data_IF_954597604419
#
_entry.id   IF_954597604419
#
_cell.length_a   1.000
_cell.length_b   1.000
_cell.length_c   1.000
_cell.angle_alpha   90.00
_cell.angle_beta   90.00
_cell.angle_gamma   90.00
#
_symmetry.space_group_name_H-M   'P 1'
#
loop_
_entity.id
_entity.type
_entity.pdbx_description
1 polymer ?
#
# COMPACT_ATOMS: atom_id res chain seq x y z
N UNK A 1 -53.83 -24.77 -29.83
CA UNK A 1 -53.52 -23.93 -30.58
C UNK A 1 -53.85 -22.45 -29.64
N UNK A 2 -53.07 -21.95 -28.95
CA UNK A 2 -51.92 -20.77 -28.96
C UNK A 2 -52.00 -19.42 -29.59
N UNK A 3 -52.49 -19.18 -28.28
CA UNK A 3 -51.23 -18.00 -28.08
C UNK A 3 -50.03 -18.22 -27.62
N UNK A 4 -49.09 -19.33 -28.07
CA UNK A 4 -48.29 -19.89 -29.03
C UNK A 4 -48.07 -19.15 -29.92
N UNK A 5 -47.84 -18.00 -30.02
CA UNK A 5 -47.45 -17.19 -31.48
C UNK A 5 -47.04 -15.92 -30.83
N UNK A 6 -47.40 -15.14 -29.76
CA UNK A 6 -47.17 -13.96 -29.36
C UNK A 6 -45.34 -14.12 -29.22
N UNK A 7 -44.67 -15.26 -29.24
CA UNK A 7 -43.56 -15.42 -28.99
C UNK A 7 -42.55 -15.31 -30.23
N UNK A 8 -43.22 -14.83 -31.67
CA UNK A 8 -42.32 -14.41 -32.54
C UNK A 8 -41.49 -13.86 -33.02
N UNK A 9 -41.89 -12.67 -32.27
CA UNK A 9 -41.41 -11.21 -32.66
C UNK A 9 -40.91 -10.19 -31.25
N UNK A 10 -39.80 -10.27 -30.91
CA UNK A 10 -39.60 -9.55 -30.05
C UNK A 10 -39.68 -8.02 -30.04
N UNK A 11 -40.27 -7.94 -29.05
CA UNK A 11 -40.61 -6.12 -28.62
C UNK A 11 -41.14 -5.63 -27.73
N UNK A 12 -40.57 -6.52 -26.68
CA UNK A 12 -41.14 -5.66 -25.17
C UNK A 12 -39.20 -5.53 -24.62
N UNK A 13 -39.57 -4.09 -24.31
CA UNK A 13 -38.88 -3.25 -23.25
C UNK A 13 -38.46 -1.93 -23.43
N UNK A 14 -39.69 -1.11 -24.00
CA UNK A 14 -38.96 0.65 -24.03
C UNK A 14 -40.66 0.69 -23.28
N UNK A 15 -40.84 0.79 -22.23
CA UNK A 15 -42.08 0.92 -21.26
C UNK A 15 -41.39 2.61 -20.97
N UNK A 16 -42.16 3.48 -21.42
CA UNK A 16 -42.41 5.06 -21.60
C UNK A 16 -42.10 5.48 -20.11
N UNK A 17 -41.23 6.42 -19.73
CA UNK A 17 -41.25 7.02 -18.56
C UNK A 17 -42.13 7.91 -18.31
N UNK A 18 -42.68 8.25 -17.65
CA UNK A 18 -43.84 9.29 -17.17
C UNK A 18 -43.34 10.69 -17.63
N UNK A 19 -44.54 11.58 -18.38
CA UNK A 19 -43.82 12.98 -18.44
C UNK A 19 -43.24 13.39 -17.54
N UNK A 20 -43.82 13.91 -16.42
CA UNK A 20 -43.68 14.19 -15.06
C UNK A 20 -41.98 13.63 -14.72
N UNK A 21 -41.51 12.31 -14.79
CA UNK A 21 -40.28 11.66 -14.36
C UNK A 21 -39.42 12.21 -15.29
N UNK A 22 -40.08 12.56 -16.70
CA UNK A 22 -38.65 13.16 -17.50
C UNK A 22 -38.34 14.50 -17.21
N UNK A 23 -39.41 15.29 -16.72
CA UNK A 23 -39.11 16.64 -16.43
C UNK A 23 -38.44 16.96 -15.25
N UNK A 24 -38.69 15.82 -14.30
CA UNK A 24 -37.61 15.87 -13.24
C UNK A 24 -36.43 15.59 -13.26
N UNK A 25 -35.98 14.66 -14.77
CA UNK A 25 -34.67 14.21 -14.46
C UNK A 25 -33.88 15.71 -14.91
N UNK A 26 -34.84 16.04 -16.02
CA UNK A 26 -34.25 17.54 -16.56
C UNK A 26 -33.93 18.49 -15.87
N UNK A 27 -34.71 18.46 -15.16
CA UNK A 27 -34.16 19.83 -14.13
C UNK A 27 -32.91 19.46 -13.04
N UNK A 28 -32.94 18.01 -12.47
CA UNK A 28 -32.01 17.69 -11.83
C UNK A 28 -30.98 17.71 -12.58
N UNK A 29 -30.55 17.06 -13.85
CA UNK A 29 -29.50 17.59 -14.68
C UNK A 29 -29.07 19.23 -14.35
N UNK A 30 -29.98 19.89 -15.00
CA UNK A 30 -29.48 21.12 -15.02
C UNK A 30 -28.96 21.70 -14.24
N UNK A 31 -29.43 21.32 -13.02
CA UNK A 31 -29.44 22.14 -11.74
C UNK A 31 -27.68 21.77 -11.29
N UNK A 32 -27.75 20.32 -11.37
CA UNK A 32 -26.12 19.54 -11.15
C UNK A 32 -24.93 20.20 -12.01
N UNK A 33 -25.40 20.00 -13.23
CA UNK A 33 -24.41 20.61 -14.10
C UNK A 33 -23.65 22.34 -13.53
N UNK A 34 -24.60 23.14 -13.40
CA UNK A 34 -24.46 24.79 -12.84
C UNK A 34 -23.56 24.32 -11.59
N UNK A 35 -23.76 24.01 -10.56
CA UNK A 35 -23.08 23.58 -9.45
C UNK A 35 -21.90 23.09 -9.76
N UNK A 36 -21.67 21.75 -10.78
CA UNK A 36 -20.08 21.73 -11.11
C UNK A 36 -19.29 22.54 -12.13
N UNK A 37 -20.03 23.41 -12.72
CA UNK A 37 -19.83 24.36 -13.00
C UNK A 37 -19.17 25.69 -12.54
N UNK A 38 -19.75 25.68 -11.61
CA UNK A 38 -19.36 26.33 -10.46
C UNK A 38 -18.19 26.19 -9.54
N UNK A 39 -18.01 24.72 -9.59
CA UNK A 39 -16.67 23.97 -8.99
C UNK A 39 -15.90 24.20 -9.69
N UNK A 40 -15.37 24.23 -11.50
CA UNK A 40 -14.60 24.13 -12.10
C UNK A 40 -14.22 25.50 -11.95
N UNK A 41 -14.62 26.70 -11.68
CA UNK A 41 -14.12 27.99 -11.73
C UNK A 41 -13.72 28.67 -10.60
N UNK A 42 -13.67 27.93 -9.38
CA UNK A 42 -13.21 28.11 -7.73
C UNK A 42 -11.98 27.67 -8.24
N UNK A 43 -11.04 28.86 -7.83
CA UNK A 43 -9.92 28.75 -7.76
C UNK A 43 -9.48 28.53 -6.17
N UNK A 44 -10.00 28.79 -5.40
CA UNK A 44 -9.88 28.66 -3.65
C UNK A 44 -10.75 27.27 -3.18
N UNK A 45 -10.80 26.46 -2.27
CA UNK A 45 -11.35 25.36 -2.20
C UNK A 45 -11.75 26.04 -0.78
N UNK A 46 -11.31 27.04 0.10
CA UNK A 46 -11.58 27.38 1.39
C UNK A 46 -12.84 27.89 1.83
N UNK A 47 -12.93 28.61 0.50
CA UNK A 47 -14.56 29.30 0.76
C UNK A 47 -15.86 28.32 0.40
N UNK A 48 -15.68 27.27 0.99
CA UNK A 48 -16.86 26.16 0.39
C UNK A 48 -17.58 25.91 1.90
N UNK A 49 -17.31 26.65 2.50
CA UNK A 49 -17.76 25.81 4.04
C UNK A 49 -19.46 26.83 3.82
N UNK A 50 -20.69 25.75 4.20
CA UNK A 50 -21.79 26.15 4.20
C UNK A 50 -21.88 26.69 5.84
N UNK A 51 -22.41 27.98 6.07
CA UNK A 51 -22.90 28.39 7.38
C UNK A 51 -24.47 27.92 7.74
N UNK A 52 -25.27 27.29 8.06
CA UNK A 52 -26.12 27.20 8.72
C UNK A 52 -26.63 28.02 9.88
N UNK A 53 -26.84 29.06 9.55
CA UNK A 53 -27.41 30.47 10.74
C UNK A 53 -28.71 30.18 11.72
N UNK A 54 -28.98 29.08 11.59
CA UNK A 54 -29.97 28.59 12.14
C UNK A 54 -29.94 27.52 13.65
N UNK A 55 -28.55 27.15 13.28
CA UNK A 55 -28.01 26.03 13.93
C UNK A 55 -26.55 26.07 14.92
N UNK A 56 -25.98 27.89 14.02
CA UNK A 56 -24.62 28.32 13.83
C UNK A 56 -23.42 26.98 13.99
N UNK A 57 -24.11 26.51 12.79
CA UNK A 57 -22.85 25.30 12.42
C UNK A 57 -22.35 25.47 11.01
N UNK A 58 -21.29 25.15 11.30
CA UNK A 58 -20.72 25.23 9.65
C UNK A 58 -20.24 24.09 9.34
N UNK A 59 -20.70 23.45 7.73
CA UNK A 59 -20.61 22.32 7.13
C UNK A 59 -19.15 22.84 6.21
N UNK A 60 -17.99 21.42 6.56
CA UNK A 60 -17.42 21.68 5.65
C UNK A 60 -17.28 20.63 4.20
N UNK A 61 -16.68 21.33 3.18
CA UNK A 61 -17.16 20.67 2.05
C UNK A 61 -17.12 18.92 1.65
N UNK A 62 -16.34 18.29 2.73
CA UNK A 62 -16.76 16.87 2.63
C UNK A 62 -17.91 16.17 3.30
N UNK A 63 -18.70 17.15 4.20
CA UNK A 63 -20.20 16.48 4.66
C UNK A 63 -21.13 17.40 3.50
N UNK A 64 -20.94 18.57 2.08
CA UNK A 64 -21.64 18.91 1.40
C UNK A 64 -21.74 17.66 0.46
N UNK A 65 -20.41 17.19 -0.27
CA UNK A 65 -20.60 15.97 -1.45
C UNK A 65 -20.93 15.39 -0.87
N UNK A 66 -21.47 14.51 1.09
CA UNK A 66 -21.49 13.16 1.17
C UNK A 66 -23.50 13.91 1.55
N UNK A 67 -23.73 15.09 1.63
CA UNK A 67 -25.42 14.92 1.73
C UNK A 67 -25.80 15.09 -0.15
N UNK A 68 -25.21 15.13 -1.08
CA UNK A 68 -25.35 15.42 -2.74
C UNK A 68 -25.20 13.79 -3.06
N UNK A 69 -25.18 12.70 -2.34
CA UNK A 69 -24.56 11.27 -2.26
C UNK A 69 -26.13 11.06 -2.73
N UNK A 70 -26.76 11.24 -2.03
CA UNK A 70 -28.44 10.28 -2.31
C UNK A 70 -28.37 10.66 -3.34
N UNK A 71 -29.06 11.93 -4.14
CA UNK A 71 -28.77 12.74 -5.64
C UNK A 71 -28.67 12.19 -6.05
N UNK A 72 -27.06 11.72 -6.44
CA UNK A 72 -26.27 11.43 -7.24
C UNK A 72 -26.29 9.95 -8.01
N UNK A 73 -26.87 9.18 -6.86
CA UNK A 73 -26.96 7.75 -6.97
C UNK A 73 -27.93 7.35 -7.83
N UNK A 74 -28.94 8.23 -7.64
CA UNK A 74 -30.42 7.94 -9.03
C UNK A 74 -29.40 8.01 -10.57
N UNK A 75 -28.45 9.11 -10.77
CA UNK A 75 -28.57 9.77 -11.90
C UNK A 75 -27.46 8.92 -12.68
N UNK A 76 -26.57 7.83 -11.34
CA UNK A 76 -25.21 7.15 -12.10
C UNK A 76 -25.98 5.82 -12.86
N UNK A 77 -27.13 5.52 -12.50
CA UNK A 77 -28.28 4.30 -13.60
C UNK A 77 -27.86 4.58 -15.14
N UNK A 78 -27.57 5.79 -15.39
CA UNK A 78 -27.99 5.89 -16.85
C UNK A 78 -27.12 6.99 -17.89
N UNK A 79 -26.12 6.85 -17.47
CA UNK A 79 -24.89 6.91 -18.22
C UNK A 79 -23.18 6.43 -17.96
N UNK A 80 -22.91 6.34 -18.86
CA UNK A 80 -21.70 5.68 -18.87
C UNK A 80 -20.32 7.27 -18.87
N UNK A 81 -21.22 8.28 -19.84
CA UNK A 81 -20.49 9.73 -20.04
C UNK A 81 -20.29 10.48 -18.89
N UNK A 82 -21.18 10.02 -17.62
CA UNK A 82 -21.00 11.19 -16.58
C UNK A 82 -19.80 10.27 -15.85
N UNK A 83 -19.99 9.51 -15.62
CA UNK A 83 -18.62 8.75 -14.57
C UNK A 83 -16.98 8.51 -15.17
N UNK A 84 -16.84 9.23 -16.36
CA UNK A 84 -15.35 9.76 -16.89
C UNK A 84 -15.26 10.71 -16.31
N UNK A 85 -16.26 12.00 -16.60
CA UNK A 85 -16.08 13.02 -16.12
C UNK A 85 -16.22 13.29 -14.46
N UNK A 86 -16.24 12.36 -13.80
CA UNK A 86 -16.05 12.20 -12.17
C UNK A 86 -14.83 12.11 -11.91
N UNK A 87 -13.87 11.22 -12.65
CA UNK A 87 -12.79 10.87 -12.54
C UNK A 87 -11.54 11.72 -12.86
N UNK A 88 -12.08 12.60 -13.44
CA UNK A 88 -11.24 13.82 -14.24
C UNK A 88 -11.01 14.90 -12.97
N UNK A 89 -10.77 14.40 -11.53
CA UNK A 89 -10.04 15.35 -10.76
C UNK A 89 -9.08 16.01 -11.26
N UNK A 90 -8.63 16.94 -10.97
CA UNK A 90 -7.28 17.21 -11.13
C UNK A 90 -6.59 16.26 -10.05
N UNK A 91 -5.15 15.95 -10.61
CA UNK A 91 -4.08 15.24 -10.07
C UNK A 91 -4.05 15.90 -8.54
N UNK A 92 -3.99 16.34 -8.13
CA UNK A 92 -3.87 17.21 -6.69
C UNK A 92 -4.73 16.86 -5.55
N UNK A 93 -5.71 15.97 -6.04
CA UNK A 93 -6.99 15.43 -5.12
C UNK A 93 -5.92 14.19 -4.56
N UNK A 94 -5.94 14.17 -3.25
CA UNK A 94 -4.99 13.52 -2.07
C UNK A 94 -5.18 11.65 -2.76
N UNK A 95 -4.42 10.80 -2.51
CA UNK A 95 -5.21 9.50 -2.59
C UNK A 95 -6.15 9.00 -1.62
N UNK A 96 -6.11 9.71 -0.54
CA UNK A 96 -7.04 9.00 0.91
C UNK A 96 -8.45 9.65 0.47
N UNK A 97 -8.30 10.55 -0.06
CA UNK A 97 -10.07 11.09 -0.28
C UNK A 97 -10.69 10.52 -1.62
N UNK A 98 -9.64 9.91 -2.28
CA UNK A 98 -10.36 9.33 -4.04
C UNK A 98 -10.99 7.53 -3.24
N UNK A 99 -9.95 7.14 -2.06
CA UNK A 99 -10.33 5.84 -1.59
C UNK A 99 -11.44 6.05 -0.66
N UNK A 100 -11.60 7.13 0.33
CA UNK A 100 -12.48 7.57 0.79
C UNK A 100 -14.09 7.79 0.42
N UNK A 101 -14.11 7.81 -1.00
CA UNK A 101 -15.53 8.18 -2.21
C UNK A 101 -15.18 6.66 -2.53
N UNK A 102 -14.20 5.82 -2.67
CA UNK A 102 -14.47 4.38 -3.64
C UNK A 102 -15.42 3.70 -2.04
N UNK A 103 -14.84 3.66 -0.87
CA UNK A 103 -15.75 3.42 0.28
C UNK A 103 -17.00 4.11 0.39
N UNK A 104 -17.14 4.99 0.16
CA UNK A 104 -18.93 6.09 0.50
C UNK A 104 -19.95 5.01 -0.92
N UNK A 105 -18.55 4.97 -1.67
CA UNK A 105 -20.06 4.63 -3.17
C UNK A 105 -19.95 3.07 -2.89
N UNK A 106 -19.06 2.27 -2.26
CA UNK A 106 -19.49 0.32 -1.66
C UNK A 106 -20.01 0.49 -0.38
N UNK A 107 -20.50 1.50 -0.02
CA UNK A 107 -21.31 1.17 1.18
C UNK A 107 -22.94 1.51 0.56
N UNK A 108 -23.03 2.56 -0.60
CA UNK A 108 -24.34 2.99 -0.81
C UNK A 108 -24.78 2.17 -1.98
N UNK A 109 -23.92 1.09 -1.96
CA UNK A 109 -24.55 0.43 -2.96
C UNK A 109 -25.50 -1.26 -2.08
N UNK A 110 -25.77 -0.70 -0.51
CA UNK A 110 -26.67 -1.48 0.21
C UNK A 110 -27.85 -0.61 -0.23
N UNK A 111 -28.15 0.50 -0.20
CA UNK A 111 -29.41 0.96 0.23
C UNK A 111 -30.27 1.12 -0.54
N UNK A 112 -29.80 0.38 -2.22
CA UNK A 112 -30.67 0.39 -3.37
C UNK A 112 -31.79 0.01 -3.26
N UNK A 113 -32.96 0.09 -2.69
CA UNK A 113 -34.21 -0.69 -2.60
C UNK A 113 -34.81 -0.69 -4.22
N UNK A 114 -34.09 -1.63 -5.15
CA UNK A 114 -34.56 -1.92 -5.92
C UNK A 114 -36.06 -2.47 -5.68
N UNK A 115 -36.74 -2.02 -6.10
CA UNK A 115 -38.47 -2.07 -5.98
C UNK A 115 -38.87 -3.25 -7.10
N UNK A 116 -38.08 -4.76 -7.08
CA UNK A 116 -38.87 -5.39 -8.12
C UNK A 116 -38.40 -6.75 -7.03
N UNK A 117 -39.82 -7.46 -6.92
CA UNK A 117 -39.50 -8.80 -6.48
C UNK A 117 -38.64 -9.59 -6.62
N UNK A 118 -37.42 -9.47 -6.03
CA UNK A 118 -36.34 -10.46 -6.11
C UNK A 118 -36.75 -11.65 -5.02
N UNK A 119 -37.53 -13.04 -5.27
CA UNK A 119 -38.06 -13.45 -4.76
C UNK A 119 -36.58 -14.09 -3.49
N UNK A 120 -36.73 -13.68 -2.35
CA UNK A 120 -35.32 -13.84 -1.16
C UNK A 120 -35.52 -15.50 -0.91
N UNK A 121 -34.77 -15.84 -1.82
CA UNK A 121 -34.74 -17.48 -1.88
C UNK A 121 -33.49 -17.92 -0.78
N UNK A 122 -32.43 -17.19 -0.06
CA UNK A 122 -32.23 -16.88 1.27
C UNK A 122 -33.33 -17.65 2.33
N UNK A 123 -34.60 -17.07 2.20
CA UNK A 123 -35.89 -17.72 3.22
C UNK A 123 -35.95 -19.39 3.05
N UNK A 124 -35.65 -19.98 2.20
CA UNK A 124 -35.50 -21.07 1.99
C UNK A 124 -34.40 -21.97 2.27
N UNK A 125 -33.03 -21.42 2.91
CA UNK A 125 -32.41 -21.76 3.41
C UNK A 125 -32.14 -22.73 4.57
N UNK A 126 -31.95 -23.90 5.02
CA UNK A 126 -31.74 -24.78 6.02
C UNK A 126 -33.29 -24.81 6.41
N UNK A 127 -34.15 -24.99 5.32
CA UNK A 127 -35.48 -25.27 5.72
C UNK A 127 -35.22 -26.93 5.19
N UNK A 128 -35.94 -27.81 5.57
CA UNK A 128 -36.23 -29.38 5.24
C UNK A 128 -37.39 -28.99 3.81
N UNK A 129 -38.17 -28.77 3.85
CA UNK A 129 -38.77 -28.17 2.96
C UNK A 129 -38.54 -27.69 1.57
N UNK A 130 -38.48 -28.26 0.89
CA UNK A 130 -37.92 -28.72 -1.16
C UNK A 130 -36.57 -28.86 -1.38
N UNK A 131 -35.83 -29.13 0.18
CA UNK A 131 -34.01 -29.33 -0.23
C UNK A 131 -34.18 -31.05 -0.36
N UNK A 132 -33.64 -30.84 -1.46
CA UNK A 132 -33.11 -32.19 -2.27
C UNK A 132 -31.42 -32.73 -1.69
N UNK A 133 -31.13 -32.17 -1.14
CA UNK A 133 -29.84 -32.39 -0.31
C UNK A 133 -28.96 -31.97 1.22
N UNK A 134 -29.01 -32.60 1.90
CA UNK A 134 -28.46 -32.57 3.52
C UNK A 134 -26.87 -32.38 3.57
N UNK A 135 -26.31 -31.86 3.75
CA UNK A 135 -24.68 -31.71 4.47
C UNK A 135 -24.63 -31.69 5.59
N UNK A 136 -23.92 -33.20 6.54
CA UNK A 136 -23.63 -33.21 7.97
C UNK A 136 -22.35 -32.85 7.95
N UNK A 137 -22.07 -31.97 9.40
CA UNK A 137 -20.73 -31.94 10.21
C UNK A 137 -21.03 -32.53 11.29
N UNK A 138 -20.40 -33.42 11.90
CA UNK A 138 -20.42 -34.29 12.89
C UNK A 138 -21.78 -34.33 13.38
N UNK A 139 -22.53 -34.17 13.93
CA UNK A 139 -24.48 -34.22 14.87
C UNK A 139 -24.88 -33.01 13.49
N UNK A 140 -24.21 -32.23 12.86
CA UNK A 140 -25.68 -31.32 12.58
C UNK A 140 -25.27 -31.14 11.38
N UNK A 141 -26.91 -30.75 11.42
CA UNK A 141 -27.63 -30.81 9.67
C UNK A 141 -27.78 -29.69 9.07
N UNK A 142 -27.34 -29.31 7.83
CA UNK A 142 -27.68 -28.63 6.72
C UNK A 142 -27.90 -28.85 5.71
N UNK A 143 -29.20 -28.15 5.93
CA UNK A 143 -30.16 -28.50 4.53
C UNK A 143 -30.40 -27.83 3.30
N UNK A 144 -29.79 -28.39 1.95
CA UNK A 144 -29.57 -27.42 1.03
C UNK A 144 -30.14 -27.96 -0.50
N UNK A 145 -30.27 -26.71 -1.51
CA UNK A 145 -31.19 -26.92 -3.39
C UNK A 145 -30.07 -27.36 -3.88
N UNK A 146 -29.65 -28.79 -4.36
CA UNK A 146 -28.94 -29.05 -5.79
C UNK A 146 -29.29 -27.90 -6.48
N UNK A 147 -30.21 -27.96 -7.11
CA UNK A 147 -29.96 -26.87 -8.30
C UNK A 147 -29.32 -25.17 -7.86
N UNK A 148 -29.96 -24.94 -7.01
CA UNK A 148 -29.35 -23.85 -6.23
C UNK A 148 -27.51 -23.48 -6.65
N UNK A 149 -27.15 -24.59 -5.43
CA UNK A 149 -25.57 -24.76 -5.61
C UNK A 149 -25.03 -25.36 -7.15
N UNK A 150 -25.04 -25.92 -7.46
CA UNK A 150 -24.78 -26.52 -9.08
C UNK A 150 -24.82 -24.94 -9.88
N UNK A 151 -25.99 -24.58 -9.91
CA UNK A 151 -25.70 -23.25 -10.93
C UNK A 151 -25.04 -22.13 -10.44
N UNK A 152 -24.40 -22.21 -8.96
CA UNK A 152 -23.58 -20.87 -8.66
C UNK A 152 -22.07 -21.80 -8.28
N UNK A 153 -22.01 -22.87 -8.03
CA UNK A 153 -20.67 -23.58 -7.66
C UNK A 153 -20.21 -24.45 -8.93
N UNK A 154 -19.20 -24.70 -9.44
CA UNK A 154 -18.98 -25.90 -10.51
C UNK A 154 -18.66 -26.88 -9.65
N UNK A 155 -17.86 -26.98 -8.32
CA UNK A 155 -18.06 -27.94 -7.96
C UNK A 155 -19.20 -28.48 -7.47
N UNK A 156 -20.12 -28.06 -7.35
CA UNK A 156 -21.29 -28.90 -6.98
C UNK A 156 -22.10 -29.45 -8.24
N UNK A 157 -22.05 -28.97 -9.09
CA UNK A 157 -22.36 -29.35 -10.37
C UNK A 157 -21.88 -30.45 -10.51
N UNK A 158 -20.34 -30.48 -10.47
CA UNK A 158 -19.50 -31.47 -10.70
C UNK A 158 -19.87 -32.60 -10.04
N UNK A 159 -20.28 -32.49 -8.67
CA UNK A 159 -20.27 -33.57 -7.30
C UNK A 159 -22.02 -34.03 -7.72
N UNK A 160 -22.75 -33.36 -8.16
CA UNK A 160 -24.31 -33.26 -8.26
C UNK A 160 -24.50 -34.36 -9.84
N UNK A 161 -23.86 -34.11 -10.76
CA UNK A 161 -24.02 -34.25 -11.85
C UNK A 161 -23.41 -35.71 -12.47
N UNK A 162 -21.93 -35.65 -12.14
CA UNK A 162 -20.65 -36.20 -12.12
C UNK A 162 -21.09 -37.47 -11.67
N UNK A 163 -20.15 -38.57 -11.70
CA UNK A 163 -19.84 -40.51 -11.18
C UNK A 163 -19.61 -40.48 -9.75
N UNK A 164 -19.74 -39.27 -9.13
CA UNK A 164 -19.38 -38.87 -7.55
C UNK A 164 -20.36 -39.96 -6.59
N UNK A 165 -20.07 -40.19 -5.43
CA UNK A 165 -21.04 -41.79 -4.89
C UNK A 165 -22.20 -40.64 -3.87
N UNK A 166 -21.71 -38.94 -3.67
CA UNK A 166 -22.46 -37.83 -3.40
C UNK A 166 -23.77 -38.13 -4.30
N UNK A 167 -23.32 -38.14 -5.15
CA UNK A 167 -24.95 -37.73 -6.22
C UNK A 167 -25.70 -38.59 -6.31
N UNK A 168 -25.86 -40.04 -5.30
CA UNK A 168 -27.19 -40.88 -5.05
C UNK A 168 -26.99 -40.10 -3.54
N UNK A 169 -27.00 -39.42 -2.98
CA UNK A 169 -27.13 -39.77 -1.25
C UNK A 169 -27.49 -38.07 -1.11
N UNK A 170 -28.55 -37.99 -0.12
CA UNK A 170 -29.29 -37.51 0.67
C UNK A 170 -29.20 -36.28 1.81
N UNK A 171 -27.74 -36.96 2.28
CA UNK A 171 -27.25 -36.33 3.49
C UNK A 171 -25.58 -36.96 2.63
N UNK A 172 -24.65 -36.14 3.10
CA UNK A 172 -23.60 -36.06 2.43
C UNK A 172 -22.65 -35.22 3.66
N UNK A 173 -21.68 -36.26 4.32
CA UNK A 173 -20.93 -36.30 5.37
C UNK A 173 -19.99 -34.95 4.72
N UNK A 174 -19.35 -33.77 5.11
CA UNK A 174 -18.48 -32.81 4.92
C UNK A 174 -17.25 -33.19 6.12
N UNK A 175 -16.10 -33.51 6.00
CA UNK A 175 -15.05 -33.23 6.89
C UNK A 175 -13.85 -32.50 6.97
N UNK A 176 -13.57 -31.54 7.71
CA UNK A 176 -12.23 -31.10 7.76
C UNK A 176 -13.10 -29.54 7.30
N UNK A 177 -13.65 -28.97 7.64
CA UNK A 177 -14.53 -27.80 7.58
C UNK A 177 -15.72 -28.10 9.18
N UNK A 178 -15.07 -26.70 9.82
CA UNK A 178 -16.44 -26.14 10.41
C UNK A 178 -17.93 -26.04 9.74
N UNK A 179 -18.95 -26.29 10.79
CA UNK A 179 -20.71 -25.96 10.69
C UNK A 179 -20.82 -24.47 10.02
N UNK A 180 -20.27 -23.41 10.65
CA UNK A 180 -19.96 -22.28 10.73
C UNK A 180 -19.39 -21.58 9.15
N UNK A 181 -18.38 -22.36 8.75
CA UNK A 181 -17.93 -21.95 7.39
C UNK A 181 -18.26 -22.70 6.18
N UNK A 182 -18.91 -23.53 6.36
CA UNK A 182 -20.26 -24.34 5.28
C UNK A 182 -21.02 -23.38 5.38
N UNK A 183 -21.39 -23.29 6.16
CA UNK A 183 -23.43 -22.20 6.60
C UNK A 183 -22.60 -20.81 5.45
N UNK A 184 -21.54 -20.16 6.29
CA UNK A 184 -20.90 -19.13 5.54
C UNK A 184 -21.22 -19.51 3.41
N UNK A 185 -20.19 -20.04 3.12
CA UNK A 185 -20.30 -20.91 2.02
C UNK A 185 -21.91 -20.96 0.91
N UNK A 186 -22.15 -21.73 1.63
CA UNK A 186 -23.81 -21.80 1.51
C UNK A 186 -24.44 -20.83 1.40
N UNK A 187 -24.80 -19.57 2.68
CA UNK A 187 -25.16 -18.67 2.49
C UNK A 187 -24.67 -17.66 1.13
N UNK A 188 -23.10 -17.70 0.96
CA UNK A 188 -23.10 -17.50 -0.16
C UNK A 188 -23.87 -17.28 -1.53
N UNK A 189 -23.73 -18.77 -1.38
CA UNK A 189 -24.34 -19.23 -3.07
C UNK A 189 -25.91 -19.11 -3.03
N UNK A 190 -26.53 -18.72 -1.93
CA UNK A 190 -28.21 -18.80 -2.29
C UNK A 190 -27.91 -16.21 -2.23
N UNK A 191 -26.91 -15.84 -1.21
CA UNK A 191 -26.93 -14.72 -1.13
C UNK A 191 -25.54 -14.28 -1.33
N UNK A 192 -24.94 -13.50 -2.43
CA UNK A 192 -24.06 -13.07 -2.80
C UNK A 192 -23.81 -11.79 -1.94
N UNK A 193 -24.64 -10.85 -1.31
CA UNK A 193 -24.43 -10.05 -0.02
C UNK A 193 -24.34 -9.98 1.37
N UNK A 194 -23.75 -11.47 1.57
CA UNK A 194 -23.44 -11.63 2.81
C UNK A 194 -22.06 -10.70 3.66
N UNK A 195 -22.26 -10.81 4.64
CA UNK A 195 -21.07 -9.96 5.57
C UNK A 195 -20.71 -11.00 6.29
N UNK A 196 -19.18 -10.88 6.43
CA UNK A 196 -18.63 -12.00 7.28
C UNK A 196 -18.36 -11.45 8.73
N UNK A 197 -18.81 -12.49 10.13
CA UNK A 197 -18.59 -11.80 10.81
C UNK A 197 -17.65 -11.97 11.81
N UNK A 198 -17.20 -10.86 12.66
CA UNK A 198 -15.77 -10.71 13.24
C UNK A 198 -15.33 -12.41 13.67
N UNK A 199 -16.30 -12.83 14.79
CA UNK A 199 -15.88 -14.28 14.95
C UNK A 199 -15.66 -15.29 14.19
N UNK A 200 -16.03 -15.06 12.81
CA UNK A 200 -15.49 -16.38 11.93
C UNK A 200 -13.57 -17.02 12.03
N UNK A 201 -13.91 -18.19 11.64
CA UNK A 201 -12.39 -18.70 11.05
C UNK A 201 -12.42 -18.12 9.74
N UNK A 202 -11.71 -16.96 9.85
CA UNK A 202 -11.26 -16.56 8.67
C UNK A 202 -10.64 -17.28 7.58
N UNK A 203 -9.76 -18.22 8.33
CA UNK A 203 -8.56 -19.00 7.08
C UNK A 203 -9.69 -19.83 6.80
N UNK A 204 -10.16 -20.50 7.45
CA UNK A 204 -10.75 -21.75 7.04
C UNK A 204 -11.75 -21.07 5.80
N UNK A 205 -12.58 -19.93 6.38
CA UNK A 205 -13.16 -18.96 4.64
C UNK A 205 -12.50 -19.10 4.13
N UNK A 206 -11.11 -18.41 3.97
CA UNK A 206 -10.69 -18.63 2.93
C UNK A 206 -9.97 -20.19 2.10
N UNK A 207 -9.92 -20.94 2.69
CA UNK A 207 -9.48 -22.13 2.14
C UNK A 207 -10.43 -22.62 1.51
N UNK A 208 -11.72 -22.67 2.12
CA UNK A 208 -13.27 -23.19 1.48
C UNK A 208 -13.63 -22.09 0.10
N UNK A 209 -13.18 -21.28 0.32
CA UNK A 209 -13.74 -20.05 -1.37
C UNK A 209 -11.89 -20.51 -2.12
N UNK A 210 -10.96 -20.86 -1.67
CA UNK A 210 -10.53 -21.34 -2.73
C UNK A 210 -11.20 -23.06 -3.33
N UNK A 211 -11.10 -23.70 -2.08
CA UNK A 211 -11.62 -24.80 -2.82
C UNK A 211 -12.84 -25.20 -3.79
N UNK A 212 -13.68 -24.28 -3.33
CA UNK A 212 -15.36 -24.16 -3.87
C UNK A 212 -15.09 -23.24 -4.95
N UNK A 213 -13.81 -22.83 -5.15
CA UNK A 213 -13.62 -22.12 -6.55
C UNK A 213 -14.20 -20.66 -6.83
N UNK A 214 -14.66 -20.39 -5.45
CA UNK A 214 -15.74 -18.69 -5.38
C UNK A 214 -14.94 -18.01 -5.10
N UNK A 215 -14.82 -17.19 -6.82
CA UNK A 215 -14.35 -16.06 -6.80
C UNK A 215 -14.41 -14.25 -5.88
N UNK A 216 -16.16 -14.14 -5.94
CA UNK A 216 -16.49 -13.68 -5.07
C UNK A 216 -16.41 -13.26 -3.84
N UNK A 217 -16.05 -15.16 -2.76
CA UNK A 217 -16.12 -15.41 -1.32
C UNK A 217 -14.70 -14.85 -1.75
N UNK A 218 -13.41 -14.95 -2.48
CA UNK A 218 -12.53 -14.99 -2.22
C UNK A 218 -11.98 -13.74 -2.25
N UNK A 219 -12.95 -12.56 -3.28
CA UNK A 219 -13.07 -11.17 -3.03
C UNK A 219 -13.36 -10.43 -1.47
N UNK A 220 -14.61 -10.95 -1.27
CA UNK A 220 -14.95 -10.79 0.53
C UNK A 220 -14.06 -11.09 1.53
N UNK A 221 -13.31 -11.94 1.23
CA UNK A 221 -12.19 -12.42 2.28
C UNK A 221 -11.16 -11.59 2.23
N UNK A 222 -10.61 -10.91 0.95
CA UNK A 222 -9.71 -9.96 0.76
C UNK A 222 -10.11 -8.48 1.24
N UNK A 223 -11.71 -8.22 1.38
CA UNK A 223 -11.91 -7.02 1.40
C UNK A 223 -11.88 -6.83 3.07
N UNK A 224 -11.98 -7.71 3.77
CA UNK A 224 -12.45 -8.00 5.14
C UNK A 224 -11.05 -7.85 5.95
N UNK A 225 -9.96 -8.52 5.17
CA UNK A 225 -8.65 -8.57 5.71
C UNK A 225 -7.92 -7.65 5.24
N UNK A 226 -8.21 -6.22 4.05
CA UNK A 226 -8.24 -4.98 3.91
C UNK A 226 -8.64 -3.79 5.24
N UNK A 227 -10.25 -4.22 5.26
CA UNK A 227 -10.63 -3.56 5.95
C UNK A 227 -10.19 -3.72 7.91
N UNK A 228 -10.30 -4.86 8.24
CA UNK A 228 -10.36 -5.39 9.22
C UNK A 228 -8.72 -5.53 10.24
N UNK A 229 -7.69 -6.09 9.04
CA UNK A 229 -6.26 -6.44 9.62
C UNK A 229 -5.60 -5.17 9.25
N UNK A 230 -5.24 -4.49 7.91
CA UNK A 230 -4.78 -3.76 7.21
C UNK A 230 -5.14 -2.19 7.04
N UNK A 231 -6.05 -1.97 7.56
CA UNK A 231 -6.74 -0.76 8.02
C UNK A 231 -6.84 0.09 6.43
N UNK A 232 -6.86 -0.50 5.21
CA UNK A 232 -6.69 -0.23 3.78
C UNK A 232 -5.28 0.56 3.93
N UNK A 233 -3.87 0.03 4.35
CA UNK A 233 -2.72 0.14 4.47
C UNK A 233 -2.53 1.94 4.72
N UNK A 234 -3.49 2.30 5.80
CA UNK A 234 -2.70 3.42 6.69
C UNK A 234 -1.76 3.87 7.56
N UNK A 235 -1.41 4.76 8.00
CA UNK A 235 -0.45 4.99 8.89
C UNK A 235 -0.03 3.83 9.83
N UNK A 236 1.19 3.55 10.38
CA UNK A 236 0.76 2.53 11.64
C UNK A 236 0.34 2.77 12.46
N UNK A 237 -1.07 1.81 12.63
CA UNK A 237 -1.62 1.79 14.15
C UNK A 237 -1.32 0.13 14.92
N UNK A 238 -1.66 0.31 16.09
CA UNK A 238 -1.56 -0.98 17.23
C UNK A 238 -2.61 -2.76 16.24
N UNK A 239 -3.49 -2.12 15.72
CA UNK A 239 -3.70 -3.35 15.07
C UNK A 239 -3.00 -3.42 13.43
N UNK A 240 -3.02 -2.88 12.93
CA UNK A 240 -2.51 -3.37 11.80
C UNK A 240 -0.96 -4.02 11.77
N UNK A 241 0.32 -3.67 12.89
CA UNK A 241 1.11 -4.03 13.31
C UNK A 241 0.96 -5.49 13.58
N UNK A 242 -0.25 -5.76 14.35
CA UNK A 242 -0.49 -6.80 14.93
C UNK A 242 -0.98 -7.79 14.22
N UNK A 243 -1.64 -7.58 13.37
CA UNK A 243 -2.56 -8.05 12.18
C UNK A 243 -2.06 -8.53 10.81
N UNK A 244 -0.73 -7.88 10.51
CA UNK A 244 -0.18 -8.00 9.25
C UNK A 244 0.22 -9.33 9.31
N UNK A 245 1.20 -9.77 9.91
CA UNK A 245 1.44 -11.24 9.66
C UNK A 245 0.44 -12.27 9.27
N UNK A 246 -0.61 -12.41 10.03
CA UNK A 246 -2.20 -12.98 9.76
C UNK A 246 -2.20 -12.99 8.43
N UNK A 247 -2.88 -11.23 7.94
CA UNK A 247 -3.20 -10.66 6.38
C UNK A 247 -1.59 -11.56 5.12
N UNK A 248 -0.74 -11.81 5.56
CA UNK A 248 0.16 -11.85 4.82
C UNK A 248 0.36 -13.40 4.79
N UNK A 249 0.02 -14.08 5.75
CA UNK A 249 0.04 -16.02 5.82
C UNK A 249 -0.86 -16.15 5.00
N UNK A 250 -2.40 -15.54 5.38
CA UNK A 250 -3.34 -15.72 4.30
C UNK A 250 -3.61 -15.79 2.80
N UNK A 251 -2.81 -14.53 2.83
CA UNK A 251 -2.68 -14.15 1.20
C UNK A 251 -1.75 -15.12 0.42
N UNK A 252 -1.00 -15.55 0.92
CA UNK A 252 0.02 -16.71 0.55
C UNK A 252 -0.50 -17.42 0.39
N UNK A 253 -0.99 -18.04 1.68
CA UNK A 253 -1.61 -19.43 1.17
C UNK A 253 -2.65 -19.77 0.62
N UNK A 254 -3.52 -19.13 -0.14
CA UNK A 254 -4.84 -19.17 -0.76
C UNK A 254 -4.05 -18.03 -1.89
N UNK A 255 -3.40 -17.31 -2.30
CA UNK A 255 -3.28 -16.99 -3.68
C UNK A 255 -3.93 -15.86 -3.76
N UNK A 256 -4.07 -14.81 -2.64
CA UNK A 256 -4.55 -13.10 -2.98
C UNK A 256 -2.96 -12.63 -3.13
N UNK A 257 -2.70 -12.49 -4.24
CA UNK A 257 -1.61 -11.74 -4.80
C UNK A 257 -1.17 -10.40 -4.65
N UNK A 258 -2.59 -9.92 -5.00
CA UNK A 258 -2.27 -8.43 -4.65
C UNK A 258 -2.62 -7.86 -3.10
N UNK A 259 -3.04 -8.54 -2.25
CA UNK A 259 -2.50 -7.71 -1.16
C UNK A 259 -1.42 -8.55 -0.27
N UNK A 260 -1.41 -9.88 -0.82
CA UNK A 260 0.59 -9.50 -0.21
C UNK A 260 1.13 -8.62 -0.64
N UNK A 261 1.31 -8.54 -2.06
CA UNK A 261 2.22 -7.25 -2.92
C UNK A 261 2.18 -5.83 -1.53
N UNK A 262 1.15 -5.71 -1.41
CA UNK A 262 0.33 -4.40 -0.89
C UNK A 262 0.92 -4.37 0.80
N UNK A 263 1.01 -5.85 1.16
CA UNK A 263 1.23 -6.19 2.54
C UNK A 263 2.68 -5.67 2.53
N UNK A 264 3.63 -6.43 1.82
CA UNK A 264 5.10 -5.81 1.48
C UNK A 264 5.68 -4.63 1.79
N UNK A 265 4.44 -4.06 0.76
CA UNK A 265 5.15 -2.65 0.56
C UNK A 265 4.53 -2.11 1.45
N UNK A 266 3.78 -2.10 2.25
CA UNK A 266 3.73 -1.44 3.61
C UNK A 266 4.26 -1.63 4.57
N UNK A 267 5.08 -2.55 4.73
CA UNK A 267 5.79 -3.02 5.81
C UNK A 267 7.56 -2.64 5.16
N UNK A 268 8.06 -2.60 4.10
CA UNK A 268 8.86 -1.76 3.52
C UNK A 268 9.02 -0.41 3.90
N UNK A 269 7.58 0.22 3.92
CA UNK A 269 7.89 1.86 3.93
C UNK A 269 7.42 1.89 5.64
N UNK A 270 7.30 1.39 6.40
CA UNK A 270 7.11 1.45 7.93
C UNK A 270 7.53 0.77 8.73
N UNK A 271 9.04 -0.22 8.26
CA UNK A 271 10.08 -1.21 8.88
C UNK A 271 10.58 -0.59 10.00
N UNK A 272 11.04 1.05 10.07
CA UNK A 272 11.50 1.39 11.41
C UNK A 272 10.31 1.63 12.42
N UNK A 273 9.42 1.40 12.27
CA UNK A 273 8.24 1.30 13.42
C UNK A 273 7.68 -0.19 13.42
N UNK A 274 7.52 -0.91 12.37
CA UNK A 274 6.95 -2.27 12.60
C UNK A 274 8.52 -3.17 13.37
N UNK A 275 9.26 -2.73 13.20
CA UNK A 275 10.20 -3.84 13.12
C UNK A 275 10.40 -3.96 14.93
N UNK A 276 10.48 -2.27 15.56
CA UNK A 276 10.73 -2.48 16.70
C UNK A 276 9.09 -2.60 17.76
N UNK A 277 8.46 -3.03 16.94
CA UNK A 277 7.34 -3.92 17.82
C UNK A 277 7.54 -5.23 17.86
N UNK A 278 7.42 -5.53 19.77
CA UNK A 278 7.35 -7.04 19.98
C UNK A 278 6.35 -8.17 19.40
N UNK A 279 5.16 -7.87 18.68
CA UNK A 279 4.25 -8.65 18.47
C UNK A 279 4.47 -8.94 16.84
N UNK A 280 5.47 -7.85 16.40
CA UNK A 280 5.52 -8.53 14.78
C UNK A 280 7.10 -9.32 14.97
N UNK A 281 7.63 -9.00 15.72
CA UNK A 281 8.77 -9.83 15.45
C UNK A 281 8.60 -11.10 16.90
N UNK A 282 7.80 -11.63 16.24
CA UNK A 282 7.17 -13.12 16.82
C UNK A 282 7.13 -13.49 15.03
N UNK A 283 7.14 -13.05 14.37
CA UNK A 283 6.36 -13.59 12.77
C UNK A 283 8.07 -14.26 12.48
N UNK A 284 7.62 -15.30 11.76
CA UNK A 284 8.76 -16.06 10.51
C UNK A 284 9.61 -15.31 9.90
N UNK A 285 11.07 -15.72 10.40
CA UNK A 285 12.57 -15.23 9.98
C UNK A 285 12.41 -14.75 8.20
N UNK A 286 12.06 -15.72 7.75
CA UNK A 286 12.10 -15.06 6.18
C UNK A 286 11.29 -14.35 5.72
N UNK A 287 10.13 -13.54 6.25
CA UNK A 287 9.36 -12.61 6.13
C UNK A 287 9.95 -11.25 6.65
N UNK A 288 10.97 -11.30 7.17
CA UNK A 288 11.75 -10.21 7.77
C UNK A 288 12.83 -10.29 7.01
N UNK A 289 13.45 -11.26 6.19
CA UNK A 289 14.64 -10.98 5.39
C UNK A 289 13.96 -11.13 4.13
N UNK A 290 12.95 -10.93 3.79
CA UNK A 290 12.76 -10.70 2.64
C UNK A 290 11.55 -9.35 2.40
N UNK A 291 11.79 -8.92 3.52
CA UNK A 291 11.40 -7.40 3.39
C UNK A 291 12.82 -6.57 3.50
N UNK A 292 13.76 -7.18 4.34
CA UNK A 292 15.14 -6.60 4.46
C UNK A 292 15.78 -6.68 2.67
N UNK A 293 15.37 -7.59 1.91
CA UNK A 293 16.09 -7.21 0.69
C UNK A 293 15.38 -6.54 -0.05
N UNK A 294 13.91 -6.43 0.10
CA UNK A 294 13.38 -5.57 -0.76
C UNK A 294 13.52 -4.01 -0.14
N UNK A 295 13.85 -3.82 0.38
CA UNK A 295 14.64 -2.36 1.47
C UNK A 295 15.64 -2.21 1.01
N UNK A 296 16.53 -3.27 0.78
CA UNK A 296 17.91 -2.50 -0.10
C UNK A 296 17.61 -2.98 -1.72
N UNK A 297 17.38 -3.37 -2.18
CA UNK A 297 16.60 -2.83 -3.44
C UNK A 297 15.77 -1.54 -3.96
N UNK A 298 15.42 -1.32 -2.31
CA UNK A 298 14.55 0.22 -3.15
C UNK A 298 15.60 1.31 -2.43
N UNK A 299 17.02 1.46 -2.28
CA UNK A 299 17.84 1.79 -1.42
C UNK A 299 18.25 3.12 -2.70
N UNK A 300 18.40 4.36 -2.88
CA UNK A 300 18.73 5.09 -3.46
C UNK A 300 19.71 6.23 -3.48
N UNK A 301 20.57 6.71 -4.14
CA UNK A 301 20.96 8.49 -4.23
C UNK A 301 19.97 8.74 -2.82
N UNK A 302 18.70 9.20 -2.91
CA UNK A 302 17.63 10.16 -2.86
C UNK A 302 17.19 9.71 -0.95
N UNK A 303 17.05 8.48 -1.06
CA UNK A 303 16.57 8.43 0.43
C UNK A 303 17.72 7.56 1.55
N UNK A 304 19.34 6.94 0.94
CA UNK A 304 19.43 6.39 1.41
C UNK A 304 20.47 6.74 3.43
N UNK A 305 20.47 7.90 3.68
CA UNK A 305 20.46 8.72 4.41
C UNK A 305 18.83 8.58 5.39
N UNK A 306 17.67 8.44 4.41
CA UNK A 306 16.50 8.17 5.42
C UNK A 306 16.77 6.98 6.17
N UNK A 307 17.01 6.17 5.11
CA UNK A 307 17.12 4.73 5.94
C UNK A 307 18.46 4.29 6.83
N UNK A 308 19.52 5.16 7.14
CA UNK A 308 20.72 4.98 8.03
C UNK A 308 19.84 5.67 9.36
N UNK A 309 19.40 6.80 9.20
CA UNK A 309 18.46 7.32 10.26
C UNK A 309 17.56 6.37 10.85
N UNK A 310 16.75 5.36 9.92
CA UNK A 310 15.62 4.36 10.44
C UNK A 310 16.61 3.05 11.30
N UNK A 311 17.90 2.79 10.79
CA UNK A 311 18.79 1.65 10.75
C UNK A 311 19.30 2.31 12.81
N UNK A 312 19.72 3.29 12.43
CA UNK A 312 20.19 3.97 13.83
C UNK A 312 19.31 4.50 14.94
N UNK A 313 17.80 4.16 14.42
CA UNK A 313 16.64 4.66 15.51
C UNK A 313 16.51 3.22 15.94
N UNK A 314 16.53 2.02 15.16
CA UNK A 314 16.00 0.85 15.71
C UNK A 314 17.05 -0.05 16.37
N UNK A 315 18.34 0.23 15.82
CA UNK A 315 19.58 0.06 16.86
C UNK A 315 19.44 0.77 18.26
N UNK A 316 19.00 1.57 18.31
CA UNK A 316 18.88 2.05 19.61
C UNK A 316 17.64 1.74 20.57
N UNK A 317 16.52 1.43 19.72
CA UNK A 317 15.16 0.76 20.43
C UNK A 317 15.34 -0.40 20.61
N UNK A 318 15.92 -1.29 19.75
CA UNK A 318 15.66 -2.88 20.08
C UNK A 318 16.15 -2.80 21.07
N UNK A 319 16.29 -3.83 22.20
CA UNK A 319 17.00 -4.75 23.25
C UNK A 319 17.53 -5.92 22.91
N UNK A 320 19.05 -5.91 23.57
CA UNK A 320 19.37 -6.64 23.45
C UNK A 320 19.10 -8.38 23.73
N UNK A 321 18.01 -8.51 23.76
CA UNK A 321 17.15 -9.76 24.44
C UNK A 321 17.28 -10.93 23.00
N UNK A 322 16.38 -11.76 23.34
CA UNK A 322 16.81 -12.85 22.56
C UNK A 322 15.79 -12.85 21.45
N UNK A 323 14.28 -12.15 21.46
CA UNK A 323 13.74 -12.17 21.09
C UNK A 323 13.92 -11.00 19.82
N UNK A 324 14.64 -9.96 20.01
CA UNK A 324 15.01 -9.01 19.08
C UNK A 324 16.59 -9.12 18.89
N UNK A 325 17.45 -9.83 18.72
CA UNK A 325 18.61 -9.98 18.75
C UNK A 325 18.70 -10.25 16.80
N UNK A 326 17.84 -11.58 16.52
CA UNK A 326 17.86 -12.00 14.88
C UNK A 326 17.63 -10.65 14.08
N UNK A 327 16.12 -9.90 14.46
CA UNK A 327 15.49 -8.31 14.11
C UNK A 327 16.95 -7.55 13.99
N UNK A 328 18.27 -7.01 15.06
CA UNK A 328 18.95 -6.48 15.42
C UNK A 328 19.97 -6.91 14.28
N UNK A 329 20.43 -8.22 14.13
CA UNK A 329 21.07 -8.55 12.94
C UNK A 329 20.72 -7.96 11.53
N UNK A 330 19.80 -8.46 11.35
CA UNK A 330 19.56 -8.18 10.13
C UNK A 330 19.28 -6.27 9.66
N UNK A 331 19.15 -5.63 10.77
CA UNK A 331 19.08 -4.25 10.88
C UNK A 331 20.33 -3.60 10.71
N UNK A 332 21.50 -4.46 11.58
CA UNK A 332 22.58 -3.66 11.08
C UNK A 332 23.73 -4.53 10.20
N UNK A 333 23.08 -5.49 9.18
CA UNK A 333 23.49 -5.84 7.96
C UNK A 333 22.90 -4.49 6.80
N UNK A 334 21.33 -4.37 7.13
CA UNK A 334 21.25 -2.97 6.20
C UNK A 334 21.66 -1.79 6.48
N UNK A 335 21.93 -1.57 7.59
CA UNK A 335 23.02 -0.53 8.11
C UNK A 335 24.49 -0.27 7.18
N UNK A 336 24.92 -1.56 7.81
CA UNK A 336 26.39 -1.43 6.70
C UNK A 336 26.24 -1.33 5.55
N UNK A 337 25.28 -2.23 4.67
CA UNK A 337 24.79 -1.86 3.10
C UNK A 337 24.50 -0.60 2.93
N UNK A 338 23.77 0.17 3.98
CA UNK A 338 23.68 1.43 3.33
C UNK A 338 25.05 2.73 4.04
N UNK A 339 25.75 2.28 4.58
CA UNK A 339 27.02 3.40 4.93
C UNK A 339 27.78 2.53 3.52
N UNK A 340 28.27 1.33 3.25
CA UNK A 340 28.66 1.05 1.96
C UNK A 340 28.28 1.72 0.56
N UNK A 341 26.93 1.55 0.01
CA UNK A 341 26.16 2.31 -0.68
C UNK A 341 26.44 4.10 -0.26
N UNK A 342 26.81 4.19 0.35
CA UNK A 342 27.01 6.01 0.36
C UNK A 342 28.19 5.88 0.05
N UNK A 343 29.09 5.47 0.61
CA UNK A 343 30.30 5.73 0.17
C UNK A 343 30.64 5.14 -1.38
N UNK A 344 30.14 4.18 -2.25
CA UNK A 344 30.55 3.97 -3.45
C UNK A 344 29.46 4.86 -4.54
N UNK A 345 28.50 5.68 -4.19
CA UNK A 345 27.78 6.67 -4.66
C UNK A 345 27.69 8.00 -3.94
N UNK A 346 28.96 8.05 -3.91
CA UNK A 346 28.94 9.80 -2.64
C UNK A 346 28.81 11.27 -3.59
N UNK A 347 29.53 10.82 -4.77
CA UNK A 347 29.19 11.94 -5.95
C UNK A 347 27.91 12.09 -6.44
N UNK A 348 27.11 11.11 -6.41
CA UNK A 348 25.42 11.09 -6.97
C UNK A 348 24.70 11.59 -5.94
N UNK A 349 25.11 11.33 -4.44
CA UNK A 349 24.15 11.75 -3.33
C UNK A 349 24.87 13.19 -2.83
N UNK A 350 26.00 13.72 -3.12
CA UNK A 350 25.99 15.15 -3.23
C UNK A 350 25.83 16.29 -4.03
N UNK A 351 25.53 15.63 -5.12
CA UNK A 351 24.62 16.37 -5.88
C UNK A 351 23.47 16.63 -5.94
N UNK A 352 22.52 15.81 -5.15
CA UNK A 352 21.10 15.64 -5.36
C UNK A 352 20.46 16.64 -4.31
N UNK A 353 19.89 17.31 -4.70
CA UNK A 353 19.13 19.12 -3.99
C UNK A 353 18.43 18.34 -2.37
N UNK A 354 18.10 16.73 -1.96
CA UNK A 354 17.92 16.12 -0.89
C UNK A 354 19.39 16.36 0.37
N UNK A 355 20.28 16.33 -0.37
CA UNK A 355 21.72 16.15 0.07
C UNK A 355 21.41 17.50 1.08
N UNK A 356 21.58 18.51 0.49
CA UNK A 356 21.79 19.86 0.97
C UNK A 356 20.59 20.25 2.11
N UNK A 357 19.40 19.64 1.87
CA UNK A 357 18.21 20.02 2.45
C UNK A 357 18.36 19.24 4.02
N UNK A 358 19.32 18.05 3.92
CA UNK A 358 19.48 17.53 5.30
C UNK A 358 20.71 17.49 6.16
N UNK A 359 22.39 17.82 5.21
CA UNK A 359 23.55 18.19 5.69
C UNK A 359 23.47 19.03 6.19
N UNK A 360 22.47 20.53 5.29
CA UNK A 360 22.85 21.85 5.83
C UNK A 360 21.56 22.36 5.92
N UNK A 361 20.14 21.66 6.80
CA UNK A 361 18.79 22.04 7.54
C UNK A 361 19.30 22.57 8.81
N UNK A 362 19.40 24.36 8.60
CA UNK A 362 19.25 25.10 9.94
C UNK A 362 17.95 24.71 10.52
N UNK A 363 16.88 24.45 10.64
CA UNK A 363 16.03 24.08 11.29
C UNK A 363 16.01 22.41 11.55
N UNK A 364 16.84 21.80 11.46
CA UNK A 364 16.74 20.45 12.23
C UNK A 364 18.49 20.33 12.16
N UNK A 365 18.76 20.64 13.45
CA UNK A 365 20.36 20.78 13.49
C UNK A 365 20.71 19.47 14.02
N UNK A 366 19.77 18.63 14.87
CA UNK A 366 20.41 17.15 15.33
C UNK A 366 19.94 16.21 14.24
N UNK A 367 19.31 16.24 13.40
CA UNK A 367 18.92 15.53 12.13
C UNK A 367 20.11 15.65 11.40
N UNK A 368 20.84 17.32 10.95
CA UNK A 368 21.91 17.64 10.15
C UNK A 368 23.06 16.99 10.69
N UNK A 369 23.92 17.21 12.14
CA UNK A 369 24.34 16.70 12.79
C UNK A 369 24.63 14.66 12.64
N UNK A 370 23.80 14.33 12.66
CA UNK A 370 23.47 12.99 12.71
C UNK A 370 23.99 12.38 10.73
N UNK A 371 23.48 12.66 9.99
CA UNK A 371 23.60 12.85 8.88
C UNK A 371 25.04 12.92 7.99
N UNK A 372 25.55 14.14 8.46
CA UNK A 372 27.33 14.38 8.84
C UNK A 372 28.19 13.03 8.88
N UNK A 373 27.48 12.93 10.46
CA UNK A 373 28.36 11.76 10.81
C UNK A 373 28.05 10.30 10.40
N UNK A 374 26.99 10.18 9.59
CA UNK A 374 27.17 8.83 8.81
C UNK A 374 27.62 8.41 7.82
N UNK A 375 27.44 10.51 7.31
CA UNK A 375 28.65 10.16 5.87
C UNK A 375 30.00 9.86 6.69
N UNK A 376 30.58 10.57 7.55
CA UNK A 376 31.87 10.37 8.18
C UNK A 376 32.54 9.10 8.45
N UNK A 377 31.54 8.62 8.67
CA UNK A 377 31.23 7.07 8.96
C UNK A 377 31.18 6.08 7.86
N UNK A 378 30.64 5.95 7.03
CA UNK A 378 30.55 5.76 5.64
C UNK A 378 31.65 5.36 5.19
N UNK A 379 32.57 6.42 4.65
CA UNK A 379 33.76 7.48 4.10
C UNK A 379 34.88 6.34 5.02
N UNK A 380 34.67 6.81 6.53
CA UNK A 380 36.17 6.06 6.86
C UNK A 380 35.89 4.78 6.72
N UNK A 381 35.12 4.32 6.65
CA UNK A 381 34.74 2.56 6.95
C UNK A 381 34.91 1.98 5.65
N UNK A 382 34.48 2.34 4.38
CA UNK A 382 34.24 1.88 3.30
C UNK A 382 34.88 2.33 2.11
N UNK A 383 35.96 3.59 2.58
CA UNK A 383 36.74 3.93 1.17
C UNK A 383 37.48 3.45 0.78
N UNK A 384 37.56 2.48 -0.73
CA UNK A 384 38.81 1.93 -0.96
C UNK A 384 39.19 2.62 -2.69
N UNK A 385 40.21 1.74 -2.93
CA UNK A 385 41.07 2.28 -4.19
C UNK A 385 39.64 2.46 -5.19
N UNK A 386 38.80 1.42 -5.53
CA UNK A 386 37.85 1.46 -6.58
C UNK A 386 36.74 2.42 -5.98
N UNK A 387 36.65 3.32 -5.20
CA UNK A 387 35.59 4.24 -4.99
C UNK A 387 35.97 5.90 -4.53
N UNK A 388 37.13 5.41 -4.42
CA UNK A 388 38.46 6.97 -3.77
C UNK A 388 37.92 7.89 -4.97
N UNK A 389 38.07 7.78 -6.08
CA UNK A 389 37.36 9.10 -6.76
C UNK A 389 35.91 9.55 -7.15
N UNK A 390 35.14 8.52 -6.50
CA UNK A 390 33.90 9.29 -6.12
C UNK A 390 34.03 9.78 -4.89
N UNK A 391 34.27 9.54 -3.69
CA UNK A 391 34.83 10.08 -2.62
C UNK A 391 35.00 11.44 -2.97
N UNK A 392 35.90 11.83 -4.08
CA UNK A 392 36.68 12.87 -4.20
C UNK A 392 35.82 13.69 -4.79
N UNK A 393 35.22 13.81 -6.02
CA UNK A 393 33.77 14.75 -6.46
C UNK A 393 32.85 14.83 -5.46
N UNK A 394 32.89 13.66 -4.87
CA UNK A 394 31.65 14.44 -4.01
C UNK A 394 31.83 15.53 -2.83
N UNK A 395 33.34 15.34 -2.33
CA UNK A 395 33.69 16.23 -2.25
C UNK A 395 33.98 18.05 -2.66
N UNK A 396 34.30 17.39 -3.54
CA UNK A 396 34.40 19.04 -4.36
C UNK A 396 33.56 19.16 -4.57
N UNK A 397 32.22 18.80 -4.85
CA UNK A 397 30.89 19.13 -4.69
C UNK A 397 30.53 19.92 -3.28
N UNK A 398 30.81 19.21 -2.20
CA UNK A 398 30.66 19.87 -0.40
C UNK A 398 31.09 21.33 -0.73
N UNK A 399 32.76 21.47 -1.21
CA UNK A 399 32.94 22.68 -1.36
C UNK A 399 32.90 23.45 -1.47
N UNK A 400 31.81 23.30 -3.24
CA UNK A 400 31.14 24.24 -4.24
C UNK A 400 29.79 25.15 -3.36
N UNK A 401 29.45 23.87 -2.90
CA UNK A 401 27.96 24.06 -2.25
C UNK A 401 28.57 25.26 -0.86
N UNK A 402 29.32 25.09 -0.12
CA UNK A 402 29.72 25.69 0.88
C UNK A 402 30.45 27.09 0.47
N UNK A 403 30.79 26.89 -0.73
CA UNK A 403 31.40 28.60 -1.12
C UNK A 403 30.32 29.67 -1.74
N UNK A 404 29.13 28.73 -1.99
CA UNK A 404 27.81 29.43 -2.87
C UNK A 404 27.28 29.98 -1.85
N UNK A 405 27.20 29.03 -0.51
CA UNK A 405 26.18 29.53 0.82
C UNK A 405 27.14 30.57 1.27
N UNK A 406 28.61 31.07 1.74
CA UNK A 406 28.85 31.61 1.92
C UNK A 406 28.84 33.01 1.45
N UNK A 407 28.88 33.22 -0.07
CA UNK A 407 28.54 33.83 -0.85
C UNK A 407 27.15 34.78 -0.41
N UNK A 408 26.03 33.80 -0.41
CA UNK A 408 24.46 34.45 0.04
C UNK A 408 24.63 34.65 1.22
N UNK A 409 25.40 34.88 1.96
CA UNK A 409 25.02 35.13 3.55
C UNK A 409 24.47 34.33 4.07
N UNK A 410 24.50 32.71 3.80
CA UNK A 410 23.37 32.24 4.18
C UNK A 410 23.99 31.00 5.37
N UNK A 411 25.11 31.63 6.00
CA UNK A 411 25.67 30.75 7.02
C UNK A 411 25.89 31.15 8.09
N UNK A 412 24.80 30.74 8.66
CA UNK A 412 24.26 30.80 9.95
C UNK A 412 24.65 29.10 10.54
N UNK A 413 25.93 28.74 10.93
CA UNK A 413 25.97 27.49 10.98
C UNK A 413 27.78 26.99 10.50
N UNK A 414 28.27 28.26 10.27
CA UNK A 414 29.34 27.56 9.10
C UNK A 414 30.27 27.05 9.76
N UNK A 415 30.46 26.79 11.42
CA UNK A 415 31.30 26.44 12.14
C UNK A 415 31.04 24.61 11.68
N UNK A 416 30.38 24.24 11.54
CA UNK A 416 30.14 22.70 12.01
C UNK A 416 30.05 22.42 10.66
N UNK A 417 29.73 23.46 9.43
CA UNK A 417 30.10 22.89 8.14
C UNK A 417 31.09 22.94 7.50
N UNK A 418 31.57 23.77 8.31
CA UNK A 418 33.80 23.17 8.22
C UNK A 418 34.05 22.38 8.84
N UNK A 419 33.57 21.95 9.72
CA UNK A 419 34.03 21.21 10.54
C UNK A 419 33.88 19.71 9.79
N UNK A 420 32.63 19.52 9.05
CA UNK A 420 32.42 18.41 8.42
C UNK A 420 33.02 18.53 7.27
N UNK A 421 33.35 19.62 6.21
CA UNK A 421 34.07 19.39 5.16
C UNK A 421 35.72 18.86 5.76
N UNK A 422 36.36 19.69 7.03
CA UNK A 422 37.53 18.96 7.37
C UNK A 422 37.78 17.69 7.66
N UNK A 423 36.76 17.41 8.58
CA UNK A 423 36.65 15.84 8.73
C UNK A 423 36.12 15.15 7.68
N UNK A 424 36.06 14.96 6.82
CA UNK A 424 36.19 14.36 5.21
C UNK A 424 37.41 13.99 4.53
N UNK A 425 37.86 15.56 4.41
CA UNK A 425 39.27 15.98 3.94
C UNK A 425 40.55 15.44 4.67
N UNK A 426 40.35 14.84 6.06
CA UNK A 426 41.33 14.50 6.89
C UNK A 426 41.24 13.22 6.51
N UNK A 427 40.12 12.59 6.98
CA UNK A 427 39.84 11.11 6.63
C UNK A 427 40.41 10.34 4.97
N UNK A 428 39.94 11.38 3.95
CA UNK A 428 40.59 11.50 2.36
C UNK A 428 41.87 11.22 2.78
N UNK A 429 42.07 12.09 2.93
CA UNK A 429 43.85 12.71 2.31
C UNK A 429 45.01 11.07 3.40
N UNK A 430 44.21 10.63 4.36
CA UNK A 430 44.52 9.66 4.92
C UNK A 430 44.87 8.48 4.66
N UNK A 431 43.42 8.34 4.01
CA UNK A 431 43.50 7.40 3.11
C UNK A 431 44.19 7.12 1.88
N UNK A 432 44.37 8.22 1.16
CA UNK A 432 45.60 8.72 0.35
C UNK A 432 46.61 8.09 0.11
N UNK A 433 47.17 9.14 1.29
CA UNK A 433 48.93 9.17 1.68
C UNK A 433 49.39 7.61 1.80
N UNK A 434 48.30 6.48 2.52
CA UNK A 434 48.31 5.21 2.31
C UNK A 434 48.19 4.48 1.28
N UNK A 435 47.40 4.13 0.28
CA UNK A 435 47.02 3.82 -0.85
C UNK A 435 47.49 4.59 -2.29
N UNK A 436 48.30 5.45 -1.84
CA UNK A 436 48.65 6.22 -2.96
C UNK A 436 49.26 5.34 -4.44
N UNK A 437 49.94 4.46 -4.09
CA UNK A 437 50.83 3.60 -5.16
C UNK A 437 49.44 2.70 -6.17
N UNK A 438 48.91 2.20 -4.77
CA UNK A 438 47.58 1.05 -5.56
C UNK A 438 46.66 2.21 -6.28
N UNK A 439 46.45 3.56 -6.20
CA UNK A 439 45.69 4.27 -7.16
C UNK A 439 45.89 4.32 -8.50
N UNK A 440 47.61 4.68 -8.36
CA UNK A 440 48.46 5.34 -9.56
C UNK A 440 48.26 3.94 -10.21
N UNK A 441 48.08 2.49 -9.99
CA UNK A 441 47.91 1.08 -11.08
C UNK A 441 47.06 0.99 -11.08
N UNK A 442 45.97 1.70 -10.92
CA UNK A 442 44.11 1.10 -10.77
C UNK A 442 43.96 2.17 -12.16
N UNK A 443 43.11 1.17 -13.04
CA UNK A 443 42.64 0.96 -14.15
C UNK A 443 42.23 2.35 -14.48
N UNK A 444 41.13 3.09 -13.92
CA UNK A 444 40.54 4.39 -13.93
C UNK A 444 41.53 5.75 -14.07
N UNK A 445 42.86 5.62 -13.15
CA UNK A 445 44.14 6.68 -13.41
C UNK A 445 44.15 7.01 -14.24
N UNK A 446 44.35 6.96 -15.50
CA UNK A 446 45.02 7.21 -17.09
C UNK A 446 44.17 7.89 -17.46
N UNK A 447 42.30 7.85 -17.29
CA UNK A 447 41.31 8.35 -17.49
C UNK A 447 40.88 9.63 -16.87
N UNK A 448 41.62 9.80 -15.52
CA UNK A 448 41.30 11.14 -14.70
C UNK A 448 42.13 12.37 -15.08
N UNK A 449 41.85 13.43 -14.77
CA UNK A 449 42.24 14.81 -15.22
C UNK A 449 43.44 14.75 -15.20
N UNK A 450 44.26 16.03 -15.73
CA UNK A 450 45.74 16.12 -14.82
C UNK A 450 45.61 16.94 -14.09
N UNK A 451 44.41 17.50 -13.97
CA UNK A 451 44.22 18.59 -12.42
C UNK A 451 44.11 17.34 -11.50
N UNK A 452 43.04 16.53 -11.11
CA UNK A 452 43.15 15.60 -9.95
C UNK A 452 43.94 14.77 -10.21
N UNK A 453 44.80 14.16 -10.69
CA UNK A 453 45.98 13.25 -10.75
C UNK A 453 46.86 13.81 -10.14
N UNK A 454 47.38 15.74 -10.25
CA UNK A 454 47.73 16.84 -9.74
C UNK A 454 48.10 16.63 -8.19
N UNK A 455 46.11 16.68 -7.74
CA UNK A 455 45.58 16.72 -6.33
C UNK A 455 46.22 15.67 -5.81
N UNK A 456 45.43 14.53 -6.09
CA UNK A 456 45.89 12.94 -5.34
C UNK A 456 47.26 13.25 -4.91
N UNK A 457 48.55 13.54 -5.75
CA UNK A 457 49.87 13.14 -5.68
C UNK A 457 50.03 14.66 -4.50
N UNK A 458 49.68 15.71 -4.72
CA UNK A 458 50.05 16.98 -3.40
C UNK A 458 49.22 16.48 -2.27
N UNK A 459 47.72 15.65 -2.15
CA UNK A 459 47.74 15.09 -1.09
C UNK A 459 48.34 13.67 -0.47
N UNK A 460 49.11 12.92 -1.08
CA UNK A 460 49.93 11.77 -1.07
C UNK A 460 51.15 12.51 -0.05
N UNK A 461 51.40 13.61 -0.11
CA UNK A 461 52.84 13.78 0.06
C UNK A 461 54.18 13.43 -0.65
N UNK A 462 53.87 13.18 -1.66
CA UNK A 462 54.46 12.76 -2.46
C UNK A 462 54.77 13.94 -3.68
N UNK A 463 55.52 15.25 -3.26
CA UNK A 463 56.05 15.94 -4.23
C UNK A 463 56.62 15.67 -4.77
N UNK A 464 57.08 15.79 -6.02
CA UNK A 464 57.64 15.46 -7.48
C UNK A 464 58.90 16.44 -6.62
N UNK A 465 59.86 15.55 -6.32
CA UNK A 465 61.41 15.93 -6.74
C UNK A 465 61.87 16.28 -8.37
#
# INVERSE_FOLDING_TARGET
MSCKKAISNGSWLLAEKTSKTKLLMEKLENNFLKDIQKLKHSKNYSDMDVFIEKENMRLHHKCVLLCLAPTLYEFLFLSENVFSKIFDFPENVPQIERNSLRIVYKQNEQDVICTSHEVDITSILNSAVHSDVAFKINNDILHCHRCILSVRCEYFEIMFSGHWREKDQNVIPINGMSMSTLCTVIEFLYNPKIKLSEDMNLLEIASAADMYMLLGLKELVQFYLELHYCHFFHQPCNICIKQISHAIFISEQYGYTDLSVKCYNWLAKHYAVVFANRDFNSCRQDYKELIIDKIKLSVSSVNVLQHLKFCSKLIKTLPSTNWANKTQDLISELNSFCLKFVCDNFEKISKHPSFILVCYDKKNFIWMDMAQDFIVTAIKTYISIENCVNVHFGLVQINNILNVLKRNNECEGEEHCNSFLSKLDDVFKHFITKNFHGICRASYWKTLSKETQKLFKENSGFLVS
#
